data_IF_181587009046
#
_entry.id   IF_181587009046
#
_cell.length_a   1.000
_cell.length_b   1.000
_cell.length_c   1.000
_cell.angle_alpha   90.00
_cell.angle_beta   90.00
_cell.angle_gamma   90.00
#
_symmetry.space_group_name_H-M   'P 1'
#
loop_
_entity.id
_entity.type
_entity.pdbx_description
1 polymer ?
#
# COMPACT_ATOMS: atom_id res chain seq x y z
N UNK A 1 43.68 -9.89 -34.27
CA UNK A 1 42.20 -10.49 -35.17
C UNK A 1 40.68 -9.94 -35.65
N UNK A 2 40.67 -9.05 -36.83
CA UNK A 2 39.65 -8.29 -37.01
C UNK A 2 38.26 -9.48 -37.64
N UNK A 3 37.23 -9.27 -36.93
CA UNK A 3 36.09 -9.96 -37.94
C UNK A 3 34.90 -9.08 -38.15
N UNK A 4 34.91 -9.19 -39.45
CA UNK A 4 33.62 -8.27 -40.27
C UNK A 4 32.87 -9.48 -40.32
N UNK A 5 31.29 -8.70 -40.29
CA UNK A 5 30.82 -10.00 -40.50
C UNK A 5 29.04 -9.28 -40.75
N UNK A 6 28.70 -9.18 -42.26
CA UNK A 6 28.18 -8.83 -43.75
C UNK A 6 26.80 -8.65 -42.93
N UNK A 7 26.15 -7.54 -43.15
CA UNK A 7 24.94 -7.87 -43.11
C UNK A 7 24.30 -7.87 -44.51
N UNK A 8 23.30 -8.80 -44.42
CA UNK A 8 22.50 -9.44 -45.64
C UNK A 8 21.44 -8.43 -45.79
N UNK A 9 21.03 -7.42 -46.31
CA UNK A 9 19.80 -6.80 -46.15
C UNK A 9 18.80 -7.82 -47.30
N UNK A 10 17.76 -8.36 -46.99
CA UNK A 10 16.55 -9.04 -48.01
C UNK A 10 15.22 -8.05 -48.11
N UNK A 11 14.97 -7.80 -48.96
CA UNK A 11 14.41 -6.54 -49.38
C UNK A 11 12.65 -7.75 -49.71
N UNK A 12 11.58 -7.41 -48.96
CA UNK A 12 10.79 -8.61 -48.94
C UNK A 12 9.39 -7.06 -49.54
N UNK A 13 8.54 -8.06 -51.00
CA UNK A 13 8.05 -7.06 -51.42
C UNK A 13 6.44 -6.98 -51.06
N UNK A 14 6.19 -5.31 -50.82
CA UNK A 14 5.40 -4.81 -50.14
C UNK A 14 4.00 -5.08 -50.94
N UNK A 15 3.32 -6.37 -50.92
CA UNK A 15 1.97 -6.46 -51.19
C UNK A 15 0.78 -5.58 -50.55
N UNK A 16 0.38 -4.34 -51.10
CA UNK A 16 -0.30 -3.69 -50.73
C UNK A 16 -2.08 -4.57 -51.07
N UNK A 17 -2.78 -4.86 -50.07
CA UNK A 17 -4.14 -5.39 -49.89
C UNK A 17 -4.76 -3.97 -49.42
N UNK A 18 -5.69 -3.18 -50.36
CA UNK A 18 -6.82 -2.61 -49.75
C UNK A 18 -7.68 -2.73 -49.09
N UNK A 19 -7.79 -3.03 -47.63
CA UNK A 19 -8.89 -3.33 -47.43
C UNK A 19 -9.68 -1.91 -46.62
N UNK A 20 -11.03 -2.12 -47.24
CA UNK A 20 -12.03 -1.10 -47.17
C UNK A 20 -12.38 -1.19 -45.39
N UNK A 21 -11.59 -0.22 -45.19
CA UNK A 21 -11.87 0.45 -43.50
C UNK A 21 -13.35 1.15 -43.19
N UNK A 22 -14.49 0.05 -42.72
CA UNK A 22 -15.14 0.80 -42.58
C UNK A 22 -15.59 1.24 -40.87
N UNK A 23 -15.56 2.39 -40.79
CA UNK A 23 -15.42 2.96 -39.29
C UNK A 23 -16.78 2.12 -38.73
N UNK A 24 -16.31 1.42 -37.47
CA UNK A 24 -16.74 0.64 -36.72
C UNK A 24 -17.08 1.91 -35.80
N UNK A 25 -18.70 2.22 -35.45
CA UNK A 25 -19.25 3.24 -34.43
C UNK A 25 -18.32 2.60 -33.60
N UNK A 26 -17.80 3.78 -32.92
CA UNK A 26 -17.43 3.80 -31.81
C UNK A 26 -17.95 3.79 -30.48
N UNK A 27 -19.06 3.08 -30.14
CA UNK A 27 -19.14 3.19 -28.89
C UNK A 27 -18.57 3.12 -27.70
N UNK A 28 -18.28 4.70 -27.55
CA UNK A 28 -17.45 5.09 -26.16
C UNK A 28 -18.71 5.07 -25.09
N UNK A 29 -18.40 4.19 -23.92
CA UNK A 29 -18.93 4.32 -22.64
C UNK A 29 -18.32 5.42 -22.33
N UNK A 30 -19.18 6.11 -21.38
CA UNK A 30 -18.66 7.58 -20.72
C UNK A 30 -17.43 6.85 -19.85
N UNK A 31 -16.60 7.46 -20.01
CA UNK A 31 -15.04 7.15 -19.57
C UNK A 31 -15.98 7.64 -17.84
N UNK A 32 -15.49 6.94 -17.04
CA UNK A 32 -15.21 7.11 -15.71
C UNK A 32 -14.88 8.42 -15.23
N UNK A 33 -15.99 9.13 -15.18
CA UNK A 33 -14.91 10.35 -14.02
C UNK A 33 -13.58 9.95 -14.00
N UNK A 34 -12.24 11.19 -14.34
CA UNK A 34 -11.05 10.72 -13.52
C UNK A 34 -11.05 11.19 -12.72
N UNK A 35 -10.85 9.75 -11.73
CA UNK A 35 -11.03 10.34 -10.11
C UNK A 35 -9.26 10.83 -9.68
N UNK A 36 -10.06 11.83 -9.39
CA UNK A 36 -9.03 12.92 -8.56
C UNK A 36 -8.56 12.43 -7.69
N UNK A 37 -7.45 12.76 -7.03
CA UNK A 37 -6.60 12.77 -5.83
C UNK A 37 -7.73 13.21 -4.55
N UNK A 38 -8.24 14.55 -5.31
CA UNK A 38 -8.20 15.29 -4.75
C UNK A 38 -9.79 15.06 -4.45
N UNK A 39 -10.53 14.32 -5.12
CA UNK A 39 -11.97 14.20 -5.41
C UNK A 39 -13.11 14.20 -4.08
N UNK A 40 -14.04 14.93 -3.25
CA UNK A 40 -14.51 15.31 -1.65
C UNK A 40 -14.52 13.84 -0.76
N UNK A 41 -14.51 12.44 -2.00
CA UNK A 41 -15.20 11.08 -1.67
C UNK A 41 -14.05 10.43 -1.27
N UNK A 42 -14.02 10.39 0.51
CA UNK A 42 -12.76 9.60 0.68
C UNK A 42 -13.22 8.39 0.57
N UNK A 43 -12.93 7.38 -0.16
CA UNK A 43 -13.56 6.05 -0.09
C UNK A 43 -12.23 4.84 0.57
N UNK A 44 -12.62 4.14 1.31
CA UNK A 44 -12.43 2.99 1.80
C UNK A 44 -11.18 1.88 0.46
N UNK A 45 -9.92 1.12 1.14
CA UNK A 45 -10.23 -0.24 0.22
C UNK A 45 -11.29 -0.69 -0.24
N UNK A 46 -12.82 -0.85 0.25
CA UNK A 46 -13.98 -1.20 -0.07
C UNK A 46 -14.68 -0.69 -0.85
N UNK A 47 -14.78 0.59 -1.12
CA UNK A 47 -14.68 1.92 -1.90
C UNK A 47 -16.70 2.46 -1.17
N UNK A 48 -16.45 2.11 0.15
CA UNK A 48 -17.26 2.36 0.75
C UNK A 48 -16.35 3.77 1.35
N UNK A 49 -17.24 4.72 2.24
CA UNK A 49 -16.72 5.99 2.95
C UNK A 49 -15.97 4.84 3.16
N UNK A 50 -14.54 6.30 3.47
CA UNK A 50 -13.97 6.08 4.57
C UNK A 50 -14.12 6.50 5.84
N UNK A 51 -13.78 5.00 6.93
CA UNK A 51 -13.75 5.35 8.02
C UNK A 51 -12.68 6.34 8.70
N UNK A 52 -13.12 6.41 9.99
CA UNK A 52 -11.89 7.79 10.72
C UNK A 52 -10.97 6.38 11.29
N UNK A 53 -9.87 6.84 11.30
CA UNK A 53 -8.84 6.19 11.83
C UNK A 53 -8.85 6.38 13.34
N UNK A 54 -9.53 6.12 14.47
CA UNK A 54 -10.38 6.75 15.44
C UNK A 54 -9.20 6.68 16.48
N UNK A 55 -8.20 7.83 16.51
CA UNK A 55 -7.69 7.78 17.50
C UNK A 55 -8.04 8.32 18.87
N UNK A 56 -8.80 9.71 18.80
CA UNK A 56 -9.46 9.87 19.90
C UNK A 56 -9.97 8.74 20.81
N UNK A 57 -10.99 8.18 20.07
CA UNK A 57 -11.80 6.76 20.71
C UNK A 57 -10.87 5.92 20.92
N UNK A 58 -9.74 5.64 20.58
CA UNK A 58 -8.74 4.62 21.44
C UNK A 58 -7.99 4.67 22.34
N UNK A 59 -7.93 6.46 22.73
CA UNK A 59 -7.13 6.96 23.88
C UNK A 59 -7.98 7.38 25.15
N UNK A 60 -9.45 7.22 24.57
CA UNK A 60 -10.44 7.54 25.85
C UNK A 60 -10.37 5.89 26.14
N UNK A 61 -10.35 5.38 25.52
CA UNK A 61 -10.21 3.59 26.07
C UNK A 61 -9.30 3.35 26.66
N UNK A 62 -8.22 3.83 26.47
CA UNK A 62 -6.40 3.93 26.58
C UNK A 62 -5.59 4.52 27.38
N UNK A 63 -6.02 5.17 28.69
CA UNK A 63 -5.22 6.21 29.08
C UNK A 63 -3.95 6.14 29.19
N UNK A 64 -3.49 4.97 29.43
CA UNK A 64 -1.98 4.67 28.76
C UNK A 64 -1.22 5.60 27.85
N UNK A 65 -2.07 5.60 26.60
CA UNK A 65 -1.86 5.74 25.31
C UNK A 65 -2.44 7.31 25.16
N UNK A 66 -2.51 7.88 26.07
CA UNK A 66 -3.37 9.39 25.82
C UNK A 66 -1.91 10.76 25.20
N UNK A 67 -2.16 10.87 24.39
CA UNK A 67 -0.85 11.77 23.62
C UNK A 67 -1.31 13.21 23.26
N UNK A 68 -1.38 14.02 24.30
CA UNK A 68 -1.74 15.55 24.29
C UNK A 68 -0.55 16.41 22.95
N UNK A 69 0.64 15.64 22.53
CA UNK A 69 1.12 16.03 21.42
C UNK A 69 0.42 15.59 20.18
N UNK A 70 0.37 14.78 19.86
CA UNK A 70 -0.84 14.15 18.62
C UNK A 70 -1.84 13.23 19.08
N UNK A 71 -3.07 14.30 19.09
CA UNK A 71 -4.32 13.62 19.42
C UNK A 71 -4.95 13.42 18.41
N UNK A 72 -4.43 13.78 17.36
CA UNK A 72 -5.33 13.08 15.89
C UNK A 72 -3.95 12.87 15.34
N UNK A 73 -5.15 11.61 14.34
CA UNK A 73 -4.00 11.22 13.02
C UNK A 73 -4.38 11.86 11.42
N UNK A 74 -4.12 11.44 10.85
CA UNK A 74 -4.07 11.77 8.99
C UNK A 74 -3.70 13.48 9.21
N UNK A 75 -3.03 13.28 7.41
CA UNK A 75 -2.18 14.65 7.21
C UNK A 75 -2.80 15.76 7.66
N UNK A 76 -4.64 15.56 7.50
CA UNK A 76 -5.00 16.97 7.91
C UNK A 76 -5.65 17.17 9.31
N UNK A 77 -5.01 16.34 10.15
CA UNK A 77 -5.88 16.01 11.71
C UNK A 77 -6.95 16.08 11.88
N UNK A 78 -7.87 14.80 11.22
CA UNK A 78 -9.14 14.86 11.12
C UNK A 78 -9.19 13.31 11.52
N UNK A 79 -8.32 12.90 11.40
CA UNK A 79 -8.75 11.01 11.91
C UNK A 79 -8.98 10.18 10.66
N UNK A 80 -8.45 10.84 9.49
CA UNK A 80 -8.73 10.22 7.89
C UNK A 80 -7.53 10.14 7.70
N UNK A 81 -7.42 8.71 7.05
CA UNK A 81 -6.32 8.22 6.60
C UNK A 81 -6.18 9.31 4.70
N UNK A 82 -6.78 10.49 4.50
CA UNK A 82 -7.39 10.71 3.00
C UNK A 82 -6.20 10.65 2.30
N UNK A 83 -6.63 10.77 0.97
CA UNK A 83 -6.14 11.60 -0.23
C UNK A 83 -5.99 12.80 -0.12
N UNK A 84 -4.92 13.72 -0.33
CA UNK A 84 -4.74 14.98 -0.54
C UNK A 84 -3.53 15.00 -1.27
N UNK A 85 -3.84 15.96 -2.44
CA UNK A 85 -2.36 16.46 -3.56
C UNK A 85 -1.01 16.95 -2.57
N UNK A 86 -1.58 17.52 -1.47
CA UNK A 86 0.05 18.39 -0.81
C UNK A 86 -0.04 17.07 -0.02
N UNK A 87 -0.35 16.44 0.62
CA UNK A 87 0.52 15.16 0.91
C UNK A 87 1.17 13.77 0.58
N UNK A 88 2.59 14.69 0.09
CA UNK A 88 3.78 14.40 0.09
C UNK A 88 3.95 12.51 0.51
N UNK A 89 3.98 12.54 1.67
CA UNK A 89 3.99 11.23 2.63
C UNK A 89 2.98 10.19 2.02
N UNK A 90 1.82 10.51 1.32
CA UNK A 90 1.05 9.49 1.23
C UNK A 90 0.03 8.63 2.60
N UNK A 91 -0.40 9.44 3.59
CA UNK A 91 -0.61 9.30 4.69
C UNK A 91 -1.85 8.02 4.23
N UNK A 92 -1.86 7.43 3.52
CA UNK A 92 -2.97 6.50 3.48
C UNK A 92 -3.54 5.58 4.03
N UNK A 93 -2.73 4.51 5.23
CA UNK A 93 -2.90 3.78 5.20
C UNK A 93 -3.24 3.59 7.24
N UNK A 94 -3.93 3.21 7.77
CA UNK A 94 -5.04 3.12 9.08
C UNK A 94 -4.11 2.10 9.65
N UNK A 95 -3.11 2.19 10.65
CA UNK A 95 -2.66 1.03 11.49
C UNK A 95 -2.96 1.65 12.86
N UNK A 96 -2.84 0.11 13.72
CA UNK A 96 -2.55 0.18 15.10
C UNK A 96 -1.34 0.34 15.37
N UNK A 97 -0.24 1.02 15.93
CA UNK A 97 0.81 1.10 16.23
C UNK A 97 0.67 0.55 17.17
N UNK A 98 2.28 -0.86 16.85
CA UNK A 98 2.65 -1.48 18.16
C UNK A 98 2.84 -0.74 19.15
N UNK A 99 3.04 -1.26 20.58
CA UNK A 99 3.22 -0.97 22.04
C UNK A 99 4.72 -1.72 22.04
N UNK A 100 5.24 -0.64 22.61
CA UNK A 100 7.00 -0.81 23.05
C UNK A 100 6.84 -0.40 24.26
N UNK A 101 7.85 -0.74 25.24
CA UNK A 101 8.93 0.67 26.42
C UNK A 101 10.03 0.71 26.45
N UNK A 102 10.92 1.75 26.46
CA UNK A 102 12.13 1.63 26.87
C UNK A 102 12.82 1.41 27.95
N UNK A 103 13.51 1.16 28.05
CA UNK A 103 14.41 0.51 29.27
C UNK A 103 14.08 1.43 30.32
N UNK A 104 13.98 2.80 30.23
CA UNK A 104 13.42 3.91 31.56
C UNK A 104 12.30 3.74 31.50
N UNK A 105 11.26 2.98 31.51
CA UNK A 105 9.46 2.44 31.46
C UNK A 105 8.60 3.57 30.87
N UNK A 106 9.46 4.16 29.58
CA UNK A 106 8.59 5.07 28.94
C UNK A 106 7.87 4.23 27.65
N UNK A 107 6.47 4.86 28.01
CA UNK A 107 5.82 3.94 26.16
C UNK A 107 6.55 4.29 25.23
N UNK A 108 6.22 3.67 24.06
CA UNK A 108 6.70 4.33 22.61
C UNK A 108 5.75 3.55 21.48
N UNK A 109 5.65 3.11 20.29
CA UNK A 109 5.66 2.71 19.20
C UNK A 109 7.25 2.18 18.74
N UNK A 110 7.38 0.91 18.72
CA UNK A 110 8.82 0.38 17.99
C UNK A 110 8.45 0.79 16.57
N UNK A 111 7.29 0.79 16.00
CA UNK A 111 7.13 1.07 14.64
C UNK A 111 8.62 2.13 14.17
N UNK A 112 8.06 3.59 15.00
CA UNK A 112 9.09 4.49 14.37
C UNK A 112 10.84 4.30 14.45
N UNK A 113 10.90 3.18 15.37
CA UNK A 113 12.68 2.90 15.45
C UNK A 113 12.79 1.68 14.29
N UNK A 114 11.66 0.68 13.84
CA UNK A 114 11.95 -0.11 12.48
C UNK A 114 11.86 0.18 11.21
N UNK A 115 11.12 1.58 11.33
CA UNK A 115 11.25 2.32 9.91
C UNK A 115 12.29 3.40 9.82
N UNK A 116 12.42 3.62 10.72
CA UNK A 116 14.01 4.13 11.08
C UNK A 116 14.32 5.87 11.21
N UNK A 117 12.56 6.09 11.69
CA UNK A 117 12.43 7.24 11.19
C UNK A 117 12.67 7.90 12.99
N UNK A 118 12.84 7.42 14.16
CA UNK A 118 13.06 7.38 15.08
C UNK A 118 14.79 6.47 15.42
N UNK A 119 16.08 6.82 15.54
CA UNK A 119 17.58 6.04 15.95
C UNK A 119 17.62 5.34 17.30
N UNK A 120 16.69 6.12 18.03
CA UNK A 120 16.88 5.04 19.41
C UNK A 120 14.98 4.83 19.95
N UNK A 121 14.99 3.56 20.79
CA UNK A 121 13.40 4.10 21.60
C UNK A 121 13.60 5.56 22.43
N UNK A 122 13.69 6.17 22.55
CA UNK A 122 14.54 7.22 23.65
C UNK A 122 13.65 8.25 22.91
N UNK A 123 14.36 8.48 21.53
CA UNK A 123 13.92 9.63 20.61
C UNK A 123 12.62 8.92 20.13
N UNK A 124 12.44 7.71 19.89
CA UNK A 124 11.03 6.96 19.62
C UNK A 124 9.65 7.65 20.40
N UNK A 125 9.84 8.08 21.88
CA UNK A 125 9.24 8.44 22.78
C UNK A 125 8.40 10.23 22.05
N UNK A 126 9.38 10.76 21.52
CA UNK A 126 8.94 12.32 21.14
C UNK A 126 7.96 11.96 20.24
N UNK A 127 7.59 10.76 19.32
CA UNK A 127 6.80 10.48 18.11
C UNK A 127 5.03 9.86 18.92
N UNK A 128 4.05 9.94 17.65
CA UNK A 128 2.72 9.89 18.20
C UNK A 128 3.47 8.00 19.18
N UNK A 129 2.08 8.28 19.91
CA UNK A 129 2.33 6.87 21.21
C UNK A 129 1.31 5.37 20.27
N UNK A 130 1.48 4.57 20.72
CA UNK A 130 0.84 3.44 20.44
C UNK A 130 -0.65 3.66 20.05
N UNK A 131 -1.28 2.65 19.19
CA UNK A 131 -2.85 2.79 18.87
C UNK A 131 -3.24 3.29 17.34
N UNK A 132 -4.20 3.70 16.98
CA UNK A 132 -4.66 4.12 15.40
C UNK A 132 -3.58 5.66 15.03
N UNK A 133 -3.11 4.93 14.04
CA UNK A 133 -2.22 6.02 12.97
C UNK A 133 -2.34 5.84 11.93
N UNK A 134 -2.41 7.17 10.75
CA UNK A 134 -2.15 6.88 9.58
C UNK A 134 -1.11 6.90 9.12
N UNK A 135 -0.36 6.16 8.52
CA UNK A 135 0.71 5.89 7.63
C UNK A 135 1.40 6.46 6.89
N UNK A 136 2.23 6.46 6.37
CA UNK A 136 2.57 6.57 4.91
C UNK A 136 2.87 5.17 4.16
N UNK A 137 2.60 5.58 3.13
CA UNK A 137 2.48 4.23 2.04
C UNK A 137 4.28 3.36 1.70
N UNK A 138 4.97 3.89 2.01
CA UNK A 138 6.38 3.36 1.93
C UNK A 138 7.05 2.98 3.52
N UNK A 139 6.16 3.49 4.46
CA UNK A 139 6.40 3.08 5.70
C UNK A 139 5.97 2.10 6.11
N UNK A 140 4.42 1.97 5.81
CA UNK A 140 3.81 0.43 5.57
C UNK A 140 4.86 -0.81 4.98
N UNK A 141 5.31 -0.55 3.91
CA UNK A 141 6.13 -1.46 3.32
C UNK A 141 7.26 -2.18 3.65
N UNK A 142 7.85 -0.47 4.71
CA UNK A 142 9.20 -0.75 5.13
C UNK A 142 8.60 -2.10 6.32
N UNK A 143 7.93 -1.11 7.15
CA UNK A 143 7.25 -1.94 8.42
C UNK A 143 7.35 -3.77 8.20
N UNK A 144 6.24 -3.71 6.69
CA UNK A 144 5.86 -4.83 6.99
C UNK A 144 7.10 -5.74 5.88
N UNK A 145 7.96 -5.29 5.48
CA UNK A 145 9.35 -6.06 4.93
C UNK A 145 9.94 -6.72 6.12
N UNK A 146 10.19 -5.84 7.32
CA UNK A 146 10.98 -6.47 8.79
C UNK A 146 10.09 -7.01 9.91
N UNK A 147 8.20 -6.88 9.47
CA UNK A 147 7.62 -7.76 10.31
C UNK A 147 6.57 -8.10 9.54
N UNK A 148 6.17 -9.28 8.96
CA UNK A 148 5.63 -9.20 7.90
C UNK A 148 3.88 -9.38 9.01
N UNK A 149 3.60 -9.92 10.14
CA UNK A 149 2.59 -9.56 10.51
C UNK A 149 2.06 -8.42 11.09
N UNK A 150 2.74 -7.20 10.81
CA UNK A 150 2.16 -5.99 10.89
C UNK A 150 1.20 -5.67 9.64
N UNK A 151 1.10 -6.57 8.52
CA UNK A 151 -0.34 -6.37 7.68
C UNK A 151 -1.36 -6.88 8.37
N UNK A 152 -1.65 -7.40 9.87
CA UNK A 152 -2.61 -7.56 10.50
C UNK A 152 -3.23 -6.56 11.13
N UNK A 153 -2.34 -5.36 11.16
CA UNK A 153 -2.97 -4.42 12.28
C UNK A 153 -3.60 -3.28 11.53
N UNK A 154 -3.48 -3.40 10.32
CA UNK A 154 -4.74 -2.69 9.09
C UNK A 154 -6.07 -2.44 9.20
N UNK A 155 -6.73 -1.45 9.25
CA UNK A 155 -7.99 -0.99 9.14
C UNK A 155 -8.37 -0.90 8.13
N UNK A 156 -8.73 -2.12 7.64
CA UNK A 156 -8.92 -1.87 5.81
C UNK A 156 -10.15 -0.67 5.27
N UNK A 157 -11.55 -0.35 6.66
CA UNK A 157 -12.22 0.61 6.57
C UNK A 157 -12.06 2.11 6.42
N UNK A 158 -10.72 2.08 7.41
CA UNK A 158 -10.26 3.39 7.84
C UNK A 158 -8.75 3.60 6.53
N UNK A 159 -8.60 2.62 5.77
CA UNK A 159 -7.10 2.80 4.58
C UNK A 159 -7.45 3.55 3.48
N UNK A 160 -7.20 4.22 3.22
CA UNK A 160 -7.59 5.08 1.27
C UNK A 160 -7.57 4.05 0.14
N UNK A 161 -8.84 3.50 -0.21
CA UNK A 161 -7.65 2.80 -1.75
C UNK A 161 -6.80 3.45 -2.33
N UNK A 162 -6.83 4.90 -2.41
CA UNK A 162 -5.27 5.36 -3.42
C UNK A 162 -4.16 4.41 -3.18
N UNK A 163 -3.95 3.83 -1.86
CA UNK A 163 -2.65 2.98 -1.67
C UNK A 163 -2.71 1.86 -2.46
N UNK A 164 -3.54 1.37 -2.76
CA UNK A 164 -3.40 -0.11 -3.80
C UNK A 164 -3.33 0.81 -5.41
N UNK A 165 -4.06 1.78 -4.96
CA UNK A 165 -3.80 2.94 -7.31
C UNK A 165 -2.11 2.79 -7.20
N UNK A 166 -1.63 3.62 -6.42
CA UNK A 166 0.00 4.25 -6.20
C UNK A 166 0.81 2.99 -5.88
N UNK A 167 0.86 1.63 -5.22
CA UNK A 167 1.83 1.07 -5.14
C UNK A 167 2.35 0.47 -6.54
N UNK A 168 3.57 0.73 -6.80
CA UNK A 168 4.38 0.19 -8.29
C UNK A 168 4.95 -1.25 -7.94
N UNK A 169 3.87 -1.84 -8.80
CA UNK A 169 4.56 -3.55 -8.76
C UNK A 169 6.04 -4.06 -9.90
N UNK A 170 6.26 -3.08 -10.19
CA UNK A 170 8.08 -2.74 -10.42
C UNK A 170 8.92 -3.40 -9.18
N UNK A 171 8.60 -2.31 -8.15
CA UNK A 171 9.16 -1.90 -6.85
C UNK A 171 9.14 -2.85 -6.45
N UNK A 172 9.90 -4.49 -5.97
CA UNK A 172 9.84 -5.20 -4.79
C UNK A 172 8.84 -4.88 -3.80
N UNK A 173 9.54 -4.33 -2.48
CA UNK A 173 9.17 -3.79 -1.51
C UNK A 173 7.58 -3.30 -1.76
N UNK A 174 6.97 -2.63 -2.71
CA UNK A 174 5.94 -1.97 -3.00
C UNK A 174 4.84 -3.13 -3.36
N UNK A 175 5.41 -3.71 -4.08
CA UNK A 175 4.77 -5.39 -4.84
C UNK A 175 4.19 -6.16 -4.04
N UNK A 176 5.41 -6.28 -2.86
CA UNK A 176 5.08 -7.15 -1.88
C UNK A 176 4.28 -6.72 -0.81
N UNK A 177 4.35 -5.09 -0.40
CA UNK A 177 3.19 -4.27 0.31
C UNK A 177 1.92 -4.73 0.13
N UNK A 178 1.78 -4.54 -1.41
CA UNK A 178 0.20 -4.30 -2.08
C UNK A 178 -0.57 -5.97 -1.55
N UNK A 179 0.35 -6.85 -2.23
CA UNK A 179 0.04 -8.44 -1.98
C UNK A 179 -0.48 -8.54 -0.60
N UNK A 180 0.11 -8.51 -0.08
CA UNK A 180 -0.06 -8.34 1.79
C UNK A 180 -1.18 -7.45 2.49
N UNK A 181 -1.29 -6.80 1.82
CA UNK A 181 -2.56 -5.22 1.97
C UNK A 181 -3.77 -5.98 1.42
N UNK A 182 -3.51 -6.56 0.34
CA UNK A 182 -5.12 -7.26 -0.77
C UNK A 182 -5.23 -8.63 0.17
N UNK A 183 -4.02 -9.33 1.03
CA UNK A 183 -4.85 -10.35 1.90
C UNK A 183 -5.43 -10.29 2.66
N UNK A 184 -5.08 -9.45 3.18
CA UNK A 184 -4.99 -8.98 4.89
C UNK A 184 -6.67 -8.25 4.98
N UNK A 185 -7.20 -7.33 3.72
CA UNK A 185 -7.95 -6.92 3.80
C UNK A 185 -9.29 -8.07 2.42
N UNK A 186 -8.78 -8.71 1.89
CA UNK A 186 -9.80 -9.52 1.38
C UNK A 186 -9.91 -9.14 -0.12
N UNK A 187 -9.68 -8.38 -0.30
CA UNK A 187 -9.46 -7.29 -1.68
C UNK A 187 -9.84 -7.63 -3.06
N UNK A 188 -9.81 -8.94 -3.54
CA UNK A 188 -9.99 -9.91 -4.76
C UNK A 188 -11.61 -9.99 -4.36
N UNK A 189 -12.00 -10.64 -3.49
CA UNK A 189 -13.62 -10.61 -2.96
C UNK A 189 -14.40 -9.60 -3.81
N UNK A 190 -16.06 -10.00 -3.14
CA UNK A 190 -17.02 -9.45 -3.73
C UNK A 190 -17.28 -8.27 -3.11
N UNK A 191 -16.66 -8.00 -1.91
CA UNK A 191 -16.57 -6.80 -0.96
C UNK A 191 -16.00 -6.09 -1.49
N UNK A 192 -15.13 -6.04 -2.27
CA UNK A 192 -14.35 -4.74 -3.18
C UNK A 192 -15.38 -4.43 -3.92
N UNK A 193 -15.98 -3.58 -3.85
CA UNK A 193 -16.93 -2.70 -5.49
C UNK A 193 -16.14 -2.59 -6.36
N UNK A 194 -15.15 -1.89 -6.27
CA UNK A 194 -13.71 -1.07 -7.51
C UNK A 194 -13.66 -2.75 -7.83
N UNK A 195 -14.07 -2.58 -9.34
CA UNK A 195 -12.84 -3.72 -10.30
C UNK A 195 -11.55 -3.59 -10.56
N UNK A 196 -11.01 -2.31 -10.44
CA UNK A 196 -9.50 -1.64 -10.41
C UNK A 196 -8.40 -2.17 -9.50
N UNK A 197 -9.29 -2.48 -8.07
CA UNK A 197 -8.75 -2.63 -7.00
C UNK A 197 -8.55 -4.35 -7.35
N UNK A 198 -9.78 -5.01 -7.74
CA UNK A 198 -9.81 -6.15 -7.95
C UNK A 198 -8.77 -6.64 -8.24
N UNK A 199 -8.60 -5.98 -9.76
CA UNK A 199 -7.21 -6.78 -10.68
C UNK A 199 -6.60 -6.06 -10.72
N UNK A 200 -5.84 -5.34 -9.88
CA UNK A 200 -4.40 -4.58 -9.16
C UNK A 200 -3.84 -5.79 -7.96
N UNK A 201 -4.82 -6.29 -7.49
CA UNK A 201 -4.60 -7.46 -6.48
C UNK A 201 -4.61 -8.37 -7.00
N UNK A 202 -5.38 -8.95 -7.91
CA UNK A 202 -5.08 -10.23 -8.49
C UNK A 202 -4.19 -10.40 -9.45
N UNK A 203 -3.36 -9.10 -10.28
CA UNK A 203 -2.14 -9.11 -10.59
C UNK A 203 -0.80 -9.16 -9.59
N UNK A 204 -1.17 -8.16 -8.74
CA UNK A 204 0.19 -8.37 -7.50
C UNK A 204 0.22 -10.08 -6.68
N UNK A 205 -1.27 -10.57 -7.20
CA UNK A 205 -0.41 -11.85 -6.29
C UNK A 205 -0.02 -12.82 -7.60
N UNK A 206 -0.18 -12.82 -8.88
CA UNK A 206 0.08 -13.51 -9.58
C UNK A 206 2.08 -12.71 -9.80
N UNK A 207 2.45 -11.43 -9.82
CA UNK A 207 3.56 -11.47 -10.08
C UNK A 207 4.33 -10.91 -9.11
N UNK A 208 3.84 -10.58 -7.93
CA UNK A 208 4.66 -10.37 -6.72
C UNK A 208 5.35 -11.54 -6.21
N UNK A 209 6.80 -11.94 -6.09
CA UNK A 209 7.19 -12.95 -5.98
C UNK A 209 6.95 -13.71 -4.26
N UNK A 210 6.80 -14.71 -4.46
CA UNK A 210 5.82 -15.66 -2.87
C UNK A 210 7.46 -14.85 -1.87
N UNK A 211 7.28 -14.35 -1.21
CA UNK A 211 7.81 -14.39 0.48
C UNK A 211 7.56 -15.35 0.51
N UNK A 212 7.91 -16.64 0.12
CA UNK A 212 7.60 -17.99 0.55
C UNK A 212 7.66 -18.18 2.04
N UNK A 213 6.73 -18.05 2.86
CA UNK A 213 7.10 -18.45 4.09
C UNK A 213 7.87 -19.25 4.59
N UNK A 214 8.64 -18.66 5.47
CA UNK A 214 10.17 -19.67 5.66
C UNK A 214 9.99 -20.57 6.22
N UNK A 215 8.55 -20.75 6.87
CA UNK A 215 7.62 -21.86 7.45
C UNK A 215 7.88 -23.03 6.08
N UNK A 216 7.10 -22.55 4.64
CA UNK A 216 6.86 -23.73 3.53
C UNK A 216 8.50 -23.73 2.95
N UNK A 217 9.64 -22.98 3.65
CA UNK A 217 10.81 -23.50 2.97
C UNK A 217 11.16 -25.04 3.85
N UNK A 218 10.60 -24.87 5.27
CA UNK A 218 10.67 -25.84 6.23
C UNK A 218 10.48 -27.43 5.82
N UNK A 219 9.39 -27.32 5.00
CA UNK A 219 8.76 -28.52 4.41
C UNK A 219 9.58 -29.21 3.33
N UNK A 220 10.17 -28.55 2.52
CA UNK A 220 10.49 -28.72 1.30
C UNK A 220 12.30 -29.17 1.56
N UNK A 221 12.93 -28.57 2.38
CA UNK A 221 14.25 -29.70 2.58
C UNK A 221 14.93 -28.49 1.69
N UNK A 222 14.87 -28.01 0.43
CA UNK A 222 15.66 -27.21 -0.74
C UNK A 222 16.16 -25.37 -0.49
N UNK A 223 15.63 -24.96 0.09
CA UNK A 223 15.15 -23.51 -0.29
C UNK A 223 17.08 -22.64 0.01
N UNK A 224 18.07 -22.36 -0.98
CA UNK A 224 19.21 -22.04 -0.74
C UNK A 224 18.97 -20.16 -0.56
N UNK A 225 19.26 -20.04 0.54
CA UNK A 225 19.57 -18.57 0.64
C UNK A 225 20.40 -17.52 0.09
#
# INVERSE_FOLDING_TARGET
LKWQVAAMVRICPCVFLALAIWPAPVLGKPSTEDETEDNTMRLSLYGSALRKCDRPGYMAEHPDAVDSRFPHTGYARDDHCGSMSSDAGSHYVCVDLPRAVTAGGKVYSDFWTKTGQAGSPEQATTWPKPGPWCICMWAFARMRARRPEFSGMVDCHATNYWVVQNYDLARSDECHALKALCSACGLEGDQTKREGIRKKCSLARQICPGQDDAETCQAGGNCQM
#
